data_IF_256108893338
#
_entry.id   IF_256108893338
#
_cell.length_a   1.000
_cell.length_b   1.000
_cell.length_c   1.000
_cell.angle_alpha   90.00
_cell.angle_beta   90.00
_cell.angle_gamma   90.00
#
_symmetry.space_group_name_H-M   'P 1'
#
loop_
_entity.id
_entity.type
_entity.pdbx_description
1 polymer ?
#
# COMPACT_ATOMS: atom_id res chain seq x y z
N UNK A 1 3.50 8.17 5.77
CA UNK A 1 4.87 8.18 5.67
C UNK A 1 5.17 9.22 5.53
N UNK A 2 6.82 9.52 5.72
CA UNK A 2 7.08 11.02 6.23
C UNK A 2 7.98 10.82 5.02
N UNK A 3 8.37 11.78 4.40
CA UNK A 3 9.95 12.09 3.40
C UNK A 3 10.16 13.76 3.96
N UNK A 4 11.75 13.62 3.14
CA UNK A 4 12.64 14.86 3.16
C UNK A 4 12.70 14.72 1.31
N UNK A 5 12.50 15.65 1.20
CA UNK A 5 12.89 16.47 -0.83
C UNK A 5 13.55 17.72 -0.43
N UNK A 6 13.92 18.03 -1.82
CA UNK A 6 14.36 19.16 -2.20
C UNK A 6 12.96 20.02 -3.07
N UNK A 7 13.30 21.27 -3.43
CA UNK A 7 12.57 21.63 -3.75
C UNK A 7 12.21 21.62 -5.16
N UNK A 8 12.72 20.79 -5.74
CA UNK A 8 12.56 20.22 -7.51
C UNK A 8 11.34 18.83 -6.80
N UNK A 9 11.49 18.30 -6.14
CA UNK A 9 10.45 17.51 -5.26
C UNK A 9 11.39 15.94 -5.72
N UNK A 10 12.69 15.81 -5.31
CA UNK A 10 13.38 14.39 -5.52
C UNK A 10 12.81 14.29 -4.30
N UNK A 11 12.71 12.88 -3.55
CA UNK A 11 12.77 11.88 -2.20
C UNK A 11 14.28 12.27 -1.81
N UNK A 12 14.87 12.91 -0.54
CA UNK A 12 16.05 12.97 -0.10
C UNK A 12 16.31 12.17 0.89
N UNK A 13 15.01 11.66 2.13
CA UNK A 13 15.11 10.81 3.11
C UNK A 13 13.78 10.13 3.12
N UNK A 14 13.66 8.82 3.78
CA UNK A 14 12.38 8.31 3.99
C UNK A 14 12.81 8.44 5.99
N UNK A 15 11.75 9.38 6.51
CA UNK A 15 11.99 9.90 7.86
C UNK A 15 10.55 8.72 8.53
N UNK A 16 10.04 7.61 8.12
CA UNK A 16 9.10 6.82 8.49
C UNK A 16 9.89 5.70 9.59
N UNK A 17 9.38 5.66 10.82
CA UNK A 17 10.32 4.05 11.55
C UNK A 17 9.73 2.80 11.17
N UNK A 18 9.08 2.72 10.17
CA UNK A 18 8.81 0.97 9.49
C UNK A 18 8.70 1.28 7.95
N UNK A 19 9.53 0.72 7.12
CA UNK A 19 9.71 0.50 5.91
C UNK A 19 9.28 -0.42 5.51
N UNK A 20 8.23 -1.17 6.06
CA UNK A 20 7.21 -2.28 5.72
C UNK A 20 6.01 -1.64 5.19
N UNK A 21 5.68 -0.20 5.72
CA UNK A 21 3.80 0.08 5.31
C UNK A 21 4.62 1.39 3.99
N UNK A 22 5.95 0.97 3.41
CA UNK A 22 5.75 1.53 2.52
C UNK A 22 5.16 0.92 0.80
N UNK A 23 4.91 1.89 0.41
CA UNK A 23 4.17 1.02 -1.10
C UNK A 23 5.11 0.82 -2.34
N UNK A 24 6.20 0.98 -1.79
CA UNK A 24 7.72 0.86 -2.48
C UNK A 24 8.57 1.05 -1.77
N UNK A 25 10.15 -0.15 -1.93
CA UNK A 25 11.04 0.15 -0.99
C UNK A 25 11.56 1.72 -1.16
N UNK A 26 12.40 2.19 -0.31
CA UNK A 26 12.88 3.56 -0.14
C UNK A 26 13.71 3.51 -1.48
N UNK A 27 14.63 2.71 -1.36
CA UNK A 27 15.97 2.65 -2.58
C UNK A 27 15.35 2.87 -3.98
N UNK A 28 14.13 2.62 -3.62
CA UNK A 28 13.49 2.97 -5.25
C UNK A 28 12.67 4.11 -5.39
N UNK A 29 12.49 5.23 -4.23
CA UNK A 29 12.12 6.26 -4.31
C UNK A 29 13.17 7.15 -3.83
N UNK A 30 14.19 6.98 -3.38
CA UNK A 30 14.84 8.07 -3.13
C UNK A 30 15.77 8.50 -4.27
N UNK A 31 16.07 9.53 -4.40
CA UNK A 31 16.62 10.70 -5.49
C UNK A 31 16.20 10.11 -6.57
N UNK A 32 14.89 9.92 -6.44
CA UNK A 32 14.31 9.74 -8.20
C UNK A 32 13.10 10.94 -8.32
N UNK A 33 13.26 11.47 -9.45
CA UNK A 33 12.03 13.03 -9.97
C UNK A 33 10.50 12.29 -9.23
N UNK A 34 9.62 13.31 -8.97
CA UNK A 34 8.34 13.07 -8.90
C UNK A 34 7.50 12.29 -10.23
N UNK A 35 8.06 12.17 -11.50
CA UNK A 35 7.70 12.00 -12.51
C UNK A 35 8.09 10.43 -12.58
N UNK A 36 9.12 9.74 -12.13
CA UNK A 36 9.51 8.37 -12.33
C UNK A 36 9.00 7.90 -10.99
N UNK A 37 8.03 7.92 -10.15
CA UNK A 37 7.44 7.56 -9.07
C UNK A 37 6.06 7.43 -9.01
N UNK A 38 4.82 8.35 -9.84
CA UNK A 38 3.77 9.16 -9.49
C UNK A 38 3.27 9.04 -11.31
N UNK A 39 2.34 8.99 -11.50
CA UNK A 39 1.73 9.65 -12.99
C UNK A 39 2.04 11.33 -13.08
N UNK A 40 2.29 11.53 -14.01
CA UNK A 40 2.63 12.65 -14.60
C UNK A 40 1.55 14.12 -14.08
N UNK A 41 0.32 13.73 -14.24
CA UNK A 41 -0.73 14.53 -13.27
C UNK A 41 -0.61 14.76 -12.40
N UNK A 42 -0.38 13.76 -11.28
CA UNK A 42 -0.07 13.80 -9.98
C UNK A 42 1.48 14.49 -9.53
N UNK A 43 2.59 14.24 -10.17
CA UNK A 43 3.64 15.16 -10.24
C UNK A 43 3.53 16.34 -10.64
N UNK A 44 2.80 16.81 -11.12
CA UNK A 44 2.48 18.30 -11.46
C UNK A 44 1.82 18.94 -10.02
N UNK A 45 0.74 18.15 -9.80
CA UNK A 45 -0.15 18.33 -8.61
C UNK A 45 1.06 18.85 -7.34
N UNK A 46 1.73 17.74 -7.54
CA UNK A 46 2.88 17.63 -6.52
C UNK A 46 3.78 18.67 -6.47
N UNK A 47 4.24 19.33 -7.76
CA UNK A 47 5.38 20.42 -8.22
C UNK A 47 5.19 21.43 -7.63
N UNK A 48 3.67 21.77 -8.05
CA UNK A 48 2.88 23.16 -7.84
C UNK A 48 2.42 23.26 -6.43
N UNK A 49 2.32 22.16 -5.21
CA UNK A 49 2.24 21.90 -3.91
C UNK A 49 3.53 23.03 -3.45
N UNK A 50 4.53 22.30 -3.84
CA UNK A 50 5.69 22.16 -3.22
C UNK A 50 6.49 24.14 -3.98
N UNK A 51 5.76 24.34 -4.92
CA UNK A 51 6.36 25.65 -5.38
C UNK A 51 5.36 26.46 -3.96
N UNK A 52 4.17 26.59 -4.24
CA UNK A 52 3.27 27.20 -3.61
C UNK A 52 3.69 26.86 -1.80
N UNK A 53 4.11 26.04 -1.26
CA UNK A 53 4.76 25.49 0.16
C UNK A 53 5.68 26.81 0.72
N UNK A 54 6.97 26.88 -0.66
CA UNK A 54 8.32 27.59 -0.38
C UNK A 54 7.84 28.56 -0.33
N UNK A 55 6.78 29.31 -1.54
CA UNK A 55 6.52 30.58 -1.50
C UNK A 55 5.61 31.38 -0.69
N UNK A 56 4.58 30.48 0.30
CA UNK A 56 3.69 31.21 1.19
C UNK A 56 4.46 30.83 2.61
N UNK A 57 5.39 29.80 3.38
CA UNK A 57 5.75 29.17 3.87
C UNK A 57 4.45 28.61 4.70
N UNK A 58 2.96 28.48 4.38
CA UNK A 58 2.18 27.57 4.58
C UNK A 58 2.11 26.03 3.52
N UNK A 59 1.77 25.47 4.93
CA UNK A 59 1.10 24.03 4.37
C UNK A 59 0.48 23.75 3.53
N UNK A 60 0.84 22.96 2.52
CA UNK A 60 -0.33 22.73 1.48
C UNK A 60 -0.56 20.90 1.40
N UNK A 61 -2.27 20.92 1.23
CA UNK A 61 -2.61 19.70 1.76
C UNK A 61 -3.06 19.08 0.10
N UNK A 62 -2.55 17.88 -0.38
CA UNK A 62 -3.28 17.62 -1.97
C UNK A 62 -3.65 16.36 -2.11
N UNK A 63 -4.74 15.80 -2.54
CA UNK A 63 -5.13 14.75 -2.72
C UNK A 63 -4.88 14.29 -4.18
N UNK A 64 -4.29 13.18 -4.05
CA UNK A 64 -3.68 12.33 -4.82
C UNK A 64 -3.79 10.91 -5.16
N UNK A 65 -3.66 10.13 -6.58
CA UNK A 65 -3.59 9.04 -6.44
C UNK A 65 -2.05 8.41 -5.97
N UNK A 66 -1.95 7.28 -5.64
CA UNK A 66 -0.78 6.94 -5.00
C UNK A 66 0.62 6.75 -5.63
N UNK A 67 1.52 6.09 -4.96
CA UNK A 67 2.94 5.94 -5.89
C UNK A 67 2.50 5.00 -7.32
N UNK A 68 3.35 5.04 -8.03
CA UNK A 68 3.48 4.02 -8.88
C UNK A 68 3.43 2.25 -8.47
N UNK A 69 3.27 0.85 -8.86
CA UNK A 69 3.01 -0.26 -8.47
C UNK A 69 1.46 -0.67 -7.65
N UNK A 70 1.76 -0.96 -6.47
CA UNK A 70 1.03 -2.00 -5.55
C UNK A 70 0.24 -0.81 -4.92
N UNK A 71 -0.12 0.57 -5.05
CA UNK A 71 -0.65 1.71 -4.58
C UNK A 71 -1.37 2.56 -5.47
N UNK A 72 -0.85 2.17 -7.35
CA UNK A 72 -1.14 3.01 -7.80
C UNK A 72 -2.39 3.78 -7.77
N UNK A 73 -3.40 2.84 -7.52
CA UNK A 73 -5.21 3.34 -7.41
C UNK A 73 -5.40 3.53 -5.80
N UNK A 74 -4.93 3.85 -4.55
CA UNK A 74 -4.84 3.89 -3.60
C UNK A 74 -4.92 5.64 -3.47
N UNK A 75 -6.28 6.44 -2.63
CA UNK A 75 -5.99 8.03 -2.41
C UNK A 75 -5.08 7.70 -1.39
N UNK A 76 -4.12 8.88 -1.90
CA UNK A 76 -3.28 9.71 -0.74
C UNK A 76 -3.85 11.19 -0.39
N UNK A 77 -3.80 11.38 0.78
CA UNK A 77 -3.46 13.05 0.99
C UNK A 77 -2.24 13.13 1.78
N UNK A 78 -1.41 14.10 0.43
CA UNK A 78 -0.48 14.32 0.97
C UNK A 78 -0.60 16.05 1.79
N UNK A 79 0.54 15.92 2.89
CA UNK A 79 1.20 17.18 3.21
C UNK A 79 2.16 17.50 3.30
N UNK A 80 2.44 19.23 2.79
CA UNK A 80 3.48 19.36 2.09
C UNK A 80 3.97 20.70 3.01
N UNK A 81 5.34 20.77 3.70
CA UNK A 81 5.47 21.61 4.18
C UNK A 81 6.60 21.98 4.48
N UNK A 82 6.94 23.78 4.32
CA UNK A 82 8.36 23.68 4.19
C UNK A 82 9.56 23.41 5.57
N UNK A 83 10.63 23.03 5.22
CA UNK A 83 10.85 22.98 6.89
C UNK A 83 12.83 23.52 6.78
N UNK A 84 13.00 24.50 5.36
CA UNK A 84 14.23 24.86 5.20
C UNK A 84 14.08 25.95 4.09
N UNK A 85 14.87 26.36 3.75
CA UNK A 85 15.31 27.40 2.41
C UNK A 85 14.70 26.59 1.03
N UNK A 86 15.01 25.24 1.07
CA UNK A 86 15.39 24.74 0.08
C UNK A 86 14.35 23.39 0.28
N UNK A 87 13.71 22.85 1.67
CA UNK A 87 13.32 21.84 1.79
C UNK A 87 12.05 21.64 1.94
N UNK A 88 11.30 20.15 1.78
CA UNK A 88 10.19 20.07 2.16
C UNK A 88 10.06 18.75 2.72
N UNK A 89 9.32 19.06 3.58
CA UNK A 89 8.29 17.78 4.85
C UNK A 89 7.38 17.04 3.87
N UNK A 90 7.21 16.29 3.28
CA UNK A 90 6.25 15.68 3.14
C UNK A 90 5.51 14.33 3.55
N UNK A 91 4.49 14.83 4.28
CA UNK A 91 3.42 13.42 5.33
C UNK A 91 2.51 12.87 4.18
N UNK A 92 2.55 11.56 4.21
CA UNK A 92 1.38 10.64 3.35
C UNK A 92 0.44 9.84 4.01
N UNK A 93 -0.31 9.90 4.29
CA UNK A 93 -1.70 9.48 4.66
C UNK A 93 -2.62 8.52 3.52
N UNK A 94 -2.55 7.21 3.53
CA UNK A 94 -3.50 6.41 2.78
C UNK A 94 -5.70 7.02 3.27
N UNK A 95 -5.92 7.59 2.13
CA UNK A 95 -7.54 8.07 2.34
C UNK A 95 -8.25 6.61 2.23
N UNK A 96 -7.91 5.83 3.22
CA UNK A 96 -9.02 4.54 3.52
C UNK A 96 -10.27 4.80 3.51
N UNK A 97 -10.73 5.26 2.24
CA UNK A 97 -12.21 5.20 2.25
C UNK A 97 -13.21 4.28 1.18
N UNK A 98 -12.51 3.44 0.70
CA UNK A 98 -13.42 2.27 -0.33
C UNK A 98 -12.48 1.01 -0.10
N UNK A 99 -12.18 0.71 1.17
CA UNK A 99 -11.77 -0.47 1.65
C UNK A 99 -12.94 -0.75 2.88
N UNK A 100 -13.99 -0.64 2.84
CA UNK A 100 -15.04 -1.45 2.79
C UNK A 100 -15.46 -2.51 1.76
N UNK A 101 -15.18 -3.66 2.48
CA UNK A 101 -15.59 -5.06 1.94
C UNK A 101 -16.77 -4.90 0.97
N UNK A 102 -17.35 -5.24 -0.03
CA UNK A 102 -18.76 -4.76 -0.77
C UNK A 102 -19.39 -5.69 0.59
N UNK A 103 -20.16 -4.74 1.25
CA UNK A 103 -21.28 -5.32 2.59
C UNK A 103 -21.76 -6.23 1.58
N UNK A 104 -21.61 -7.76 2.40
CA UNK A 104 -22.47 -8.81 1.91
C UNK A 104 -23.86 -8.90 2.76
N UNK A 105 -24.83 -8.88 1.82
CA UNK A 105 -26.12 -8.59 2.12
C UNK A 105 -25.88 -9.42 3.30
N UNK A 106 -27.27 -9.22 4.46
CA UNK A 106 -27.01 -9.86 5.76
C UNK A 106 -28.37 -11.90 4.83
N UNK A 107 -28.46 -11.11 3.67
CA UNK A 107 -29.24 -12.67 2.78
C UNK A 107 -28.20 -13.45 2.36
N UNK A 108 -27.07 -13.24 2.14
CA UNK A 108 -26.36 -14.20 1.18
C UNK A 108 -26.13 -15.63 1.80
N UNK A 109 -26.95 -16.34 0.87
CA UNK A 109 -27.19 -18.04 1.76
C UNK A 109 -25.61 -18.25 1.83
N UNK A 110 -25.49 -18.96 3.11
CA UNK A 110 -24.04 -19.44 3.49
C UNK A 110 -23.52 -20.31 2.33
N UNK A 111 -22.91 -20.54 1.67
CA UNK A 111 -22.43 -21.85 1.06
C UNK A 111 -22.05 -22.84 2.04
N UNK A 112 -23.17 -23.65 1.66
CA UNK A 112 -23.40 -25.09 2.35
C UNK A 112 -21.94 -26.16 2.04
N UNK A 113 -21.08 -26.03 3.12
CA UNK A 113 -20.14 -26.77 3.25
C UNK A 113 -20.32 -28.52 2.79
N UNK A 114 -19.88 -28.77 1.90
CA UNK A 114 -19.81 -29.64 1.11
C UNK A 114 -19.88 -30.65 2.22
N UNK A 115 -21.18 -31.56 2.06
CA UNK A 115 -21.14 -32.95 2.59
C UNK A 115 -20.11 -33.89 2.95
N UNK A 116 -19.37 -34.01 3.56
CA UNK A 116 -18.24 -35.10 3.65
C UNK A 116 -18.78 -36.41 3.10
N UNK A 117 -18.23 -37.49 1.65
CA UNK A 117 -18.39 -38.53 1.56
C UNK A 117 -18.50 -39.24 2.49
N UNK A 118 -19.55 -40.75 2.33
CA UNK A 118 -19.63 -41.39 4.02
C UNK A 118 -18.21 -42.23 4.19
N UNK A 119 -17.51 -42.33 4.82
CA UNK A 119 -16.30 -42.73 5.43
C UNK A 119 -17.03 -44.49 5.25
N UNK A 120 -16.46 -44.94 4.14
CA UNK A 120 -16.15 -46.68 4.44
C UNK A 120 -15.77 -47.18 4.98
N UNK A 121 -16.32 -48.02 6.22
CA UNK A 121 -15.26 -48.51 7.31
C UNK A 121 -15.38 -49.54 6.89
N UNK A 122 -13.58 -49.77 6.63
CA UNK A 122 -13.08 -51.45 6.14
C UNK A 122 -12.77 -52.21 7.42
N UNK A 123 -13.61 -53.11 7.15
CA UNK A 123 -14.44 -54.34 8.33
C UNK A 123 -12.56 -54.96 7.92
N UNK A 124 -11.50 -54.87 8.44
CA UNK A 124 -10.47 -55.86 8.89
C UNK A 124 -11.22 -57.14 9.22
N UNK A 125 -10.77 -58.65 8.64
CA UNK A 125 -10.46 -59.72 8.61
C UNK A 125 -8.99 -60.34 8.33
N UNK A 126 -8.58 -60.61 9.26
CA UNK A 126 -7.32 -61.51 9.99
C UNK A 126 -7.43 -63.29 9.06
N UNK A 127 -6.63 -63.66 9.30
CA UNK A 127 -5.73 -65.02 9.11
C UNK A 127 -5.44 -65.43 8.05
N UNK A 128 -4.41 -66.19 8.09
CA UNK A 128 -3.96 -67.09 8.98
C UNK A 128 -2.81 -68.12 7.96
N UNK A 129 -1.19 -68.09 8.19
CA UNK A 129 -0.77 -69.12 8.48
C UNK A 129 0.54 -69.94 7.32
N UNK A 130 1.72 -70.39 7.93
CA UNK A 130 2.00 -71.30 6.91
C UNK A 130 2.83 -71.23 6.14
N UNK A 131 4.33 -71.29 6.62
CA UNK A 131 5.34 -71.46 6.66
C UNK A 131 6.25 -72.71 5.73
N UNK A 132 7.47 -72.03 4.89
CA UNK A 132 8.87 -73.37 5.07
C UNK A 132 9.67 -72.86 4.30
N UNK A 133 10.71 -73.00 4.62
CA UNK A 133 11.93 -73.31 4.06
C UNK A 133 12.61 -72.39 3.65
#
# INVERSE_FOLDING_TARGET
>A
MIFLMDEVGHFLEFLGSNSGNLFLPPDQLLRKPLVDVMPMTEAAAWSEAIRVALATQETQVIKVKGLLGAAADLMIEARIASCGADRILASLLPLLHDFLPPHRPPDAPRPVSPTPPPTSLGGTMNTSASARC
#
